data_IF_721551580069
#
_entry.id   IF_721551580069
#
_cell.length_a   1.000
_cell.length_b   1.000
_cell.length_c   1.000
_cell.angle_alpha   90.00
_cell.angle_beta   90.00
_cell.angle_gamma   90.00
#
_symmetry.space_group_name_H-M   'P 1'
#
loop_
_entity.id
_entity.type
_entity.pdbx_description
1 polymer ?
#
# COMPACT_ATOMS: atom_id res chain seq x y z
N UNK A 1 -13.93 9.19 37.00
CA UNK A 1 -12.30 8.58 36.29
C UNK A 1 -12.48 7.75 35.64
N UNK A 2 -12.51 8.53 34.46
CA UNK A 2 -12.95 7.78 32.74
C UNK A 2 -11.49 7.27 32.51
N UNK A 3 -11.70 5.72 32.24
CA UNK A 3 -10.46 5.07 32.11
C UNK A 3 -10.20 5.06 30.57
N UNK A 4 -9.24 5.77 30.04
CA UNK A 4 -8.88 5.61 28.76
C UNK A 4 -8.42 3.83 28.24
N UNK A 5 -9.50 3.61 27.11
CA UNK A 5 -8.98 2.33 26.80
C UNK A 5 -8.43 2.58 25.30
N UNK A 6 -6.95 2.86 25.40
CA UNK A 6 -5.27 2.48 24.18
C UNK A 6 -5.94 1.17 24.06
N UNK A 7 -6.36 0.43 23.08
CA UNK A 7 -6.49 -0.68 22.46
C UNK A 7 -4.87 -0.57 21.62
N UNK A 8 -4.06 -1.61 22.02
CA UNK A 8 -2.55 -1.49 21.36
C UNK A 8 -2.63 -2.60 20.53
N UNK A 9 -3.10 -2.44 19.19
CA UNK A 9 -2.63 -3.32 18.26
C UNK A 9 -1.40 -4.58 18.30
N UNK A 10 -1.47 -5.42 19.06
CA UNK A 10 -0.18 -6.70 19.61
C UNK A 10 -0.09 -7.03 17.34
N UNK A 11 1.01 -7.29 17.20
CA UNK A 11 1.51 -7.69 15.98
C UNK A 11 1.91 -8.98 16.46
N UNK A 12 1.86 -10.25 16.76
CA UNK A 12 2.31 -11.48 16.53
C UNK A 12 2.85 -11.73 15.97
N UNK A 13 4.56 -12.13 15.91
CA UNK A 13 5.19 -12.55 14.55
C UNK A 13 5.88 -14.06 15.15
N UNK A 14 4.99 -14.97 14.66
CA UNK A 14 5.47 -16.42 14.61
C UNK A 14 6.22 -16.98 13.64
N UNK A 15 7.66 -16.95 14.12
CA UNK A 15 8.79 -17.56 13.25
C UNK A 15 8.78 -18.98 13.36
N UNK A 16 8.09 -20.08 11.99
CA UNK A 16 8.50 -21.13 11.98
C UNK A 16 9.53 -20.92 10.98
N UNK A 17 11.01 -21.47 11.15
CA UNK A 17 11.80 -21.58 10.31
C UNK A 17 12.06 -23.61 9.84
N UNK A 18 11.93 -23.30 8.39
CA UNK A 18 11.59 -25.03 7.54
C UNK A 18 12.69 -24.71 7.22
N UNK A 19 13.97 -25.55 6.88
CA UNK A 19 14.90 -25.70 6.33
C UNK A 19 14.43 -26.45 5.10
N UNK A 20 14.71 -25.90 3.96
CA UNK A 20 14.40 -26.41 2.64
C UNK A 20 15.87 -26.53 1.73
N UNK A 21 16.34 -27.27 1.37
CA UNK A 21 17.51 -27.89 0.84
C UNK A 21 18.03 -26.96 -0.46
N UNK A 22 18.41 -26.15 -0.95
CA UNK A 22 18.86 -25.69 -2.15
C UNK A 22 18.81 -26.45 -3.21
N UNK A 23 18.03 -26.48 -3.95
CA UNK A 23 17.82 -27.17 -5.69
C UNK A 23 18.12 -25.94 -6.42
N UNK A 24 19.82 -25.90 -7.32
CA UNK A 24 19.39 -24.74 -8.15
C UNK A 24 19.03 -24.41 -9.11
N UNK A 25 18.01 -23.06 -9.15
CA UNK A 25 17.33 -22.68 -10.03
C UNK A 25 18.11 -22.01 -10.83
N UNK A 26 18.39 -22.54 -12.42
CA UNK A 26 19.04 -21.69 -13.12
C UNK A 26 17.95 -20.86 -13.35
N UNK A 27 18.86 -19.73 -13.41
CA UNK A 27 18.02 -18.00 -13.51
C UNK A 27 18.52 -17.77 -15.23
N UNK A 28 16.94 -17.64 -16.06
CA UNK A 28 16.92 -17.13 -17.43
C UNK A 28 17.06 -15.87 -16.93
N UNK A 29 17.75 -15.03 -17.92
CA UNK A 29 18.09 -13.41 -17.05
C UNK A 29 16.92 -13.13 -17.69
N UNK A 30 16.36 -11.87 -17.28
CA UNK A 30 14.76 -11.04 -17.76
C UNK A 30 15.52 -9.75 -18.52
N UNK A 31 14.53 -9.94 -19.79
CA UNK A 31 15.07 -8.59 -20.71
C UNK A 31 13.85 -7.60 -20.63
N UNK A 32 14.74 -6.58 -20.27
CA UNK A 32 13.92 -5.40 -19.82
C UNK A 32 14.10 -3.61 -20.93
N UNK A 33 12.85 -3.52 -21.20
CA UNK A 33 13.36 -2.56 -22.24
C UNK A 33 12.88 -0.99 -21.89
N UNK A 34 14.12 -0.19 -21.72
CA UNK A 34 14.08 1.25 -21.35
C UNK A 34 13.93 2.15 -22.48
N UNK A 35 12.84 2.95 -22.12
CA UNK A 35 12.58 4.03 -23.00
C UNK A 35 12.72 5.66 -22.54
N UNK A 36 13.48 6.09 -23.44
CA UNK A 36 13.88 7.18 -22.94
C UNK A 36 12.92 8.35 -24.01
N UNK A 37 11.77 8.22 -24.15
CA UNK A 37 10.63 9.30 -25.15
C UNK A 37 11.57 9.18 -26.59
N UNK A 38 11.88 8.46 -27.06
CA UNK A 38 12.62 8.63 -28.76
C UNK A 38 13.24 7.27 -28.84
N UNK A 39 13.67 6.55 -27.97
CA UNK A 39 14.45 5.37 -28.31
C UNK A 39 14.04 3.87 -27.41
N UNK A 40 13.93 2.78 -27.79
CA UNK A 40 14.02 1.60 -26.55
C UNK A 40 15.21 0.98 -26.72
N UNK A 41 16.21 1.02 -25.57
CA UNK A 41 17.05 -0.15 -25.71
C UNK A 41 16.79 -1.30 -25.01
N UNK A 42 17.20 -2.38 -25.16
CA UNK A 42 16.95 -4.15 -25.00
C UNK A 42 18.10 -4.04 -24.03
N UNK A 43 17.95 -4.33 -22.44
CA UNK A 43 18.60 -4.81 -21.58
C UNK A 43 19.06 -5.70 -21.23
N UNK A 44 19.84 -6.74 -21.43
CA UNK A 44 19.98 -8.25 -20.46
C UNK A 44 20.50 -8.09 -19.21
N UNK A 45 19.79 -8.37 -18.08
CA UNK A 45 20.66 -8.05 -16.73
C UNK A 45 20.90 -9.54 -16.05
N UNK A 46 22.46 -9.61 -16.02
CA UNK A 46 22.98 -10.98 -15.40
C UNK A 46 22.47 -10.94 -14.09
N UNK A 47 21.59 -12.20 -13.43
CA UNK A 47 20.59 -11.87 -11.64
C UNK A 47 22.00 -11.75 -10.88
N UNK A 48 22.42 -10.46 -10.21
CA UNK A 48 22.95 -10.04 -9.46
C UNK A 48 21.98 -9.59 -8.15
N UNK A 49 22.30 -10.32 -7.20
CA UNK A 49 21.12 -10.37 -5.46
C UNK A 49 21.37 -9.07 -5.37
N UNK A 50 21.58 -7.69 -5.78
CA UNK A 50 21.51 -6.23 -5.95
C UNK A 50 20.18 -5.75 -6.68
N UNK A 51 19.88 -6.70 -7.68
CA UNK A 51 18.54 -6.36 -8.31
C UNK A 51 17.21 -6.45 -8.03
N UNK A 52 16.98 -7.40 -6.90
CA UNK A 52 15.76 -7.32 -6.30
C UNK A 52 15.79 -6.32 -4.89
N UNK A 53 16.53 -5.83 -4.49
CA UNK A 53 16.76 -4.44 -3.58
C UNK A 53 16.01 -3.12 -4.91
N UNK A 54 16.14 -2.96 -6.06
CA UNK A 54 15.93 -2.19 -7.01
C UNK A 54 14.56 -2.45 -7.73
N UNK A 55 14.48 -3.44 -7.89
CA UNK A 55 12.85 -4.08 -8.66
C UNK A 55 11.91 -3.68 -7.13
N UNK A 56 12.35 -4.22 -5.80
CA UNK A 56 11.41 -4.05 -5.14
C UNK A 56 11.18 -2.27 -4.45
N UNK A 57 12.40 -1.76 -4.66
CA UNK A 57 11.91 -0.44 -4.35
C UNK A 57 11.07 0.78 -5.49
N UNK A 58 11.19 0.18 -7.02
CA UNK A 58 10.01 0.74 -7.63
C UNK A 58 9.01 0.04 -7.98
N UNK A 59 8.44 -1.46 -7.43
CA UNK A 59 7.33 -1.58 -6.94
C UNK A 59 6.74 -0.96 -5.62
N UNK A 60 7.23 -0.29 -4.90
CA UNK A 60 7.26 0.52 -4.07
C UNK A 60 5.89 2.03 -4.39
N UNK A 61 5.09 1.66 -5.32
CA UNK A 61 4.51 2.84 -5.56
C UNK A 61 4.56 4.59 -5.12
N UNK A 62 4.46 5.18 -5.87
CA UNK A 62 4.72 6.40 -5.10
C UNK A 62 3.89 6.78 -4.12
N UNK A 63 4.00 7.35 -3.01
CA UNK A 63 3.41 8.11 -1.91
C UNK A 63 3.46 9.86 -2.04
N UNK A 64 2.12 9.89 -2.07
CA UNK A 64 1.62 11.81 -2.15
C UNK A 64 0.92 11.95 -0.83
N UNK A 65 1.04 13.48 -0.28
CA UNK A 65 0.24 13.81 0.73
C UNK A 65 -1.29 14.30 0.30
N UNK A 66 -1.47 14.39 -1.08
CA UNK A 66 -2.68 14.76 -1.26
C UNK A 66 -3.69 14.21 -0.74
N UNK A 67 -4.99 15.00 -0.67
CA UNK A 67 -6.03 14.54 -0.08
C UNK A 67 -6.89 15.88 0.15
N UNK A 68 -8.18 15.55 0.94
CA UNK A 68 -9.07 16.85 1.33
C UNK A 68 -8.59 18.03 1.67
N UNK A 69 -9.19 19.08 1.59
CA UNK A 69 -8.87 20.28 1.78
C UNK A 69 -8.48 20.52 3.94
N UNK A 70 -9.73 19.36 4.31
CA UNK A 70 -10.03 18.83 5.64
C UNK A 70 -8.95 18.00 6.27
N UNK A 71 -8.24 17.00 5.45
CA UNK A 71 -7.21 16.30 6.19
C UNK A 71 -6.57 16.83 7.75
N UNK A 72 -6.83 18.02 7.94
CA UNK A 72 -6.01 18.25 9.28
C UNK A 72 -7.24 18.20 10.54
N UNK A 73 -8.06 17.90 10.18
CA UNK A 73 -9.78 17.34 10.69
C UNK A 73 -9.86 16.56 10.99
N UNK A 74 -8.84 15.54 10.77
CA UNK A 74 -9.94 14.10 10.88
C UNK A 74 -9.38 13.38 12.53
N UNK A 75 -8.28 14.13 13.33
CA UNK A 75 -8.01 13.43 14.52
C UNK A 75 -7.49 11.75 14.77
N UNK A 76 -8.13 11.03 15.58
CA UNK A 76 -7.77 9.73 15.48
C UNK A 76 -8.25 8.95 14.28
N UNK A 77 -9.45 9.69 13.56
CA UNK A 77 -10.74 8.64 12.95
C UNK A 77 -9.60 7.99 11.68
N UNK A 78 -8.54 8.18 10.97
CA UNK A 78 -8.09 7.53 9.92
C UNK A 78 -7.09 6.08 11.02
N UNK A 79 -6.59 6.41 12.07
CA UNK A 79 -6.06 5.24 12.73
C UNK A 79 -6.86 4.40 13.53
N UNK A 80 -8.56 4.92 13.53
CA UNK A 80 -9.65 3.96 13.81
C UNK A 80 -10.05 3.09 12.94
N UNK A 81 -9.99 3.67 11.46
CA UNK A 81 -10.18 3.46 10.04
C UNK A 81 -8.88 1.99 9.78
N UNK A 82 -7.87 2.52 10.27
CA UNK A 82 -6.66 1.32 10.19
C UNK A 82 -6.71 0.39 10.67
N UNK A 83 -7.02 0.14 12.23
CA UNK A 83 -7.29 -0.96 12.73
C UNK A 83 -8.88 -1.62 12.50
N UNK A 84 -9.98 -1.53 11.76
CA UNK A 84 -10.79 -2.03 11.09
C UNK A 84 -10.43 -3.01 9.74
N UNK A 85 -8.97 -2.38 9.28
CA UNK A 85 -8.49 -3.21 7.80
C UNK A 85 -8.58 -4.69 8.44
N UNK A 86 -9.42 -5.65 8.13
CA UNK A 86 -8.84 -6.96 8.23
C UNK A 86 -7.55 -7.20 6.62
N UNK A 87 -6.47 -8.01 7.28
CA UNK A 87 -5.43 -7.81 6.30
C UNK A 87 -5.64 -8.56 4.93
N UNK A 88 -6.37 -9.73 5.36
CA UNK A 88 -6.48 -10.67 4.03
C UNK A 88 -7.82 -10.35 3.40
N UNK A 89 -8.75 -9.82 3.78
CA UNK A 89 -9.47 -9.12 2.95
C UNK A 89 -9.40 -8.71 2.06
N UNK A 90 -9.97 -9.44 0.62
CA UNK A 90 -9.70 -8.16 -0.97
C UNK A 90 -11.09 -6.90 -0.66
N UNK A 91 -10.35 -5.63 -1.44
CA UNK A 91 -11.05 -4.91 -1.57
C UNK A 91 -10.57 -4.05 -2.68
N UNK A 92 -11.99 -4.02 -4.03
CA UNK A 92 -11.82 -3.82 -4.84
C UNK A 92 -13.09 -2.76 -5.43
N UNK A 93 -12.68 -2.14 -6.73
CA UNK A 93 -13.72 -1.43 -7.31
C UNK A 93 -14.29 -1.64 -8.30
N UNK A 94 -14.71 -3.39 -8.79
CA UNK A 94 -15.34 -3.82 -9.66
C UNK A 94 -16.62 -3.63 -9.21
N UNK A 95 -18.00 -3.28 -10.38
CA UNK A 95 -19.81 -3.05 -10.56
C UNK A 95 -19.98 -1.42 -9.99
N UNK A 96 -19.15 -0.87 -10.60
CA UNK A 96 -19.23 0.49 -10.67
C UNK A 96 -18.36 1.43 -8.82
N UNK A 97 -18.38 0.67 -8.03
CA UNK A 97 -17.96 1.15 -7.49
C UNK A 97 -16.51 2.10 -7.28
N UNK A 98 -16.68 3.25 -7.06
CA UNK A 98 -15.50 4.16 -7.12
C UNK A 98 -14.34 3.66 -6.49
N UNK A 99 -14.71 4.07 -5.13
CA UNK A 99 -13.96 3.46 -3.94
C UNK A 99 -14.21 2.16 -3.18
N UNK A 100 -13.62 1.44 -2.34
CA UNK A 100 -14.20 0.50 -1.49
C UNK A 100 -12.85 0.04 -0.65
N UNK A 101 -13.16 0.21 0.72
CA UNK A 101 -12.78 0.39 2.16
C UNK A 101 -12.84 0.30 3.19
N UNK A 102 -12.15 0.70 4.27
CA UNK A 102 -12.53 1.06 5.86
C UNK A 102 -12.53 2.17 5.98
N UNK A 103 -13.42 2.82 6.61
CA UNK A 103 -13.93 4.07 7.88
C UNK A 103 -14.12 4.27 8.95
N UNK A 104 -13.68 4.99 9.35
CA UNK A 104 -14.20 5.66 10.87
C UNK A 104 -14.09 6.90 11.18
N UNK A 105 -15.89 7.38 11.75
CA UNK A 105 -15.74 8.90 11.93
C UNK A 105 -15.69 9.59 10.44
N UNK A 106 -14.58 10.39 10.38
CA UNK A 106 -14.17 11.02 9.32
C UNK A 106 -13.27 10.77 8.70
N UNK A 107 -12.38 9.45 8.52
CA UNK A 107 -11.44 9.19 7.71
C UNK A 107 -11.49 8.18 7.06
N UNK A 108 -11.47 7.41 6.10
CA UNK A 108 -11.32 5.98 5.76
C UNK A 108 -9.68 6.03 4.81
N UNK A 109 -9.75 4.62 4.52
CA UNK A 109 -8.86 4.21 3.74
C UNK A 109 -9.22 3.37 2.73
N UNK A 110 -8.88 3.68 1.41
CA UNK A 110 -10.12 2.69 0.36
C UNK A 110 -8.81 2.86 -0.67
N UNK A 111 -9.06 1.35 -1.56
CA UNK A 111 -9.05 1.54 -2.90
C UNK A 111 -9.59 2.21 -3.98
N UNK A 112 -8.89 2.80 -4.92
CA UNK A 112 -9.65 3.46 -6.10
C UNK A 112 -8.86 3.33 -7.26
N UNK A 113 -9.95 3.95 -8.06
CA UNK A 113 -9.65 3.40 -9.59
C UNK A 113 -10.89 2.59 -10.25
N UNK A 114 -10.07 2.12 -11.43
CA UNK A 114 -11.04 1.58 -12.36
C UNK A 114 -10.56 0.04 -12.48
N UNK A 115 -11.21 -0.86 -11.87
CA UNK A 115 -11.22 -2.14 -12.08
C UNK A 115 -10.11 -2.61 -11.04
N UNK A 116 -9.71 -2.20 -10.14
CA UNK A 116 -9.10 -1.90 -8.81
C UNK A 116 -8.80 -3.09 -7.56
N UNK A 117 -7.92 -3.87 -7.43
CA UNK A 117 -8.35 -4.95 -6.54
C UNK A 117 -6.96 -4.27 -5.04
N UNK A 118 -7.12 -4.48 -4.42
CA UNK A 118 -5.68 -4.58 -3.38
C UNK A 118 -6.43 -5.79 -2.26
N UNK A 119 -5.16 -6.26 -1.40
CA UNK A 119 -5.10 -6.77 0.05
C UNK A 119 -5.35 -5.65 1.00
N UNK A 120 -6.02 -5.98 2.07
CA UNK A 120 -6.15 -4.84 3.65
C UNK A 120 -4.72 -5.31 3.75
N UNK A 121 -3.74 -5.91 3.78
CA UNK A 121 -2.15 -5.32 4.06
C UNK A 121 -1.84 -4.42 3.28
N UNK A 122 -1.85 -4.23 2.02
CA UNK A 122 -1.60 -3.31 1.17
C UNK A 122 -2.38 -1.77 1.44
N UNK A 123 -3.58 -1.96 1.97
CA UNK A 123 -4.46 -0.70 2.53
C UNK A 123 -3.17 -0.45 4.18
N UNK A 124 -3.09 -1.36 4.83
CA UNK A 124 -1.92 -0.91 5.92
C UNK A 124 -0.96 -0.74 5.64
N UNK A 125 0.03 -1.27 4.69
CA UNK A 125 1.16 -0.29 4.13
C UNK A 125 1.09 0.73 3.54
N UNK A 126 -0.06 0.82 2.71
CA UNK A 126 0.13 2.46 2.06
C UNK A 126 -0.40 3.52 3.42
N UNK A 127 -0.64 3.35 4.41
CA UNK A 127 -0.88 4.10 5.70
C UNK A 127 0.25 4.41 6.51
N UNK A 128 1.09 3.25 6.60
CA UNK A 128 2.49 3.42 7.15
C UNK A 128 3.32 4.09 6.49
N UNK A 129 3.06 3.64 4.67
CA UNK A 129 3.49 4.48 4.07
C UNK A 129 3.76 5.85 4.47
N UNK A 130 2.55 6.43 4.02
CA UNK A 130 1.61 7.69 4.18
C UNK A 130 2.85 8.54 5.34
N UNK A 131 2.93 8.02 6.45
CA UNK A 131 3.34 8.31 7.57
C UNK A 131 4.88 8.31 7.66
N UNK A 132 5.43 7.48 7.41
CA UNK A 132 7.31 7.08 7.28
C UNK A 132 7.71 7.72 6.50
N UNK A 133 7.79 7.33 4.67
CA UNK A 133 8.09 7.65 3.55
C UNK A 133 7.39 9.39 2.50
N UNK A 134 6.35 9.32 3.15
CA UNK A 134 5.16 10.73 2.64
C UNK A 134 5.42 11.84 3.45
N UNK A 135 5.42 11.21 4.84
CA UNK A 135 6.16 11.98 5.79
C UNK A 135 4.00 13.19 5.85
N UNK A 136 3.33 12.39 5.13
CA UNK A 136 1.68 12.64 5.73
C UNK A 136 1.22 12.85 7.30
N UNK A 137 0.80 13.96 7.40
CA UNK A 137 0.56 14.05 8.74
C UNK A 137 -1.12 13.06 8.48
N UNK A 138 -2.11 13.70 7.60
CA UNK A 138 -3.30 12.71 7.99
C UNK A 138 -3.93 11.85 6.49
N UNK A 139 -3.92 12.50 5.74
CA UNK A 139 -4.04 12.18 4.18
C UNK A 139 -2.90 11.78 3.28
N UNK A 140 -2.86 10.67 2.70
CA UNK A 140 -2.14 10.44 1.24
C UNK A 140 -2.75 9.29 0.42
N UNK A 141 -2.01 9.26 -0.30
CA UNK A 141 -2.08 8.34 -1.30
C UNK A 141 -0.88 7.65 -2.16
N UNK A 142 -1.31 6.29 -2.09
CA UNK A 142 0.10 5.26 -2.91
C UNK A 142 -0.66 4.97 -4.56
N UNK A 143 0.05 4.88 -5.40
CA UNK A 143 0.12 4.47 -6.69
C UNK A 143 -0.13 2.88 -5.93
N UNK A 144 -0.80 2.17 -6.93
CA UNK A 144 -0.64 0.73 -7.11
C UNK A 144 -0.46 0.86 -8.53
N UNK A 145 -0.36 -0.48 -8.88
CA UNK A 145 -0.73 -1.02 -10.67
C UNK A 145 -1.82 -0.79 -11.41
N UNK A 146 -1.28 -0.04 -12.71
CA UNK A 146 -2.72 0.33 -13.67
C UNK A 146 -3.45 1.04 -13.33
N UNK A 147 -2.81 2.37 -12.85
CA UNK A 147 -3.71 3.76 -12.50
C UNK A 147 -4.39 3.32 -11.30
N UNK A 148 -4.68 2.19 -10.40
CA UNK A 148 -5.38 2.23 -9.26
C UNK A 148 -3.96 2.78 -8.08
N UNK A 149 -4.76 3.37 -7.07
CA UNK A 149 -4.20 4.00 -6.23
C UNK A 149 -5.07 3.39 -4.71
N UNK A 150 -4.06 3.35 -3.87
CA UNK A 150 -4.69 3.02 -1.91
C UNK A 150 -5.08 4.75 -1.41
N UNK A 151 -5.87 5.22 -1.10
CA UNK A 151 -6.42 6.26 -0.02
C UNK A 151 -6.74 6.80 0.80
N UNK A 152 -5.60 7.24 1.52
CA UNK A 152 -6.15 7.89 3.00
C UNK A 152 -7.19 8.90 2.63
N UNK A 153 -7.92 9.28 3.35
CA UNK A 153 -8.19 11.16 2.87
C UNK A 153 -10.21 10.72 3.85
N UNK A 154 -10.35 12.28 3.69
CA UNK A 154 -11.92 12.49 4.45
C UNK A 154 -12.85 12.03 4.05
N UNK A 155 -13.67 11.68 4.73
CA UNK A 155 -15.24 10.98 4.06
C UNK A 155 -16.19 12.02 5.46
N UNK A 156 -17.18 12.13 4.57
CA UNK A 156 -18.75 12.91 5.32
C UNK A 156 -18.83 11.90 6.32
N UNK A 157 -19.07 10.62 6.43
CA UNK A 157 -19.59 9.99 7.34
C UNK A 157 -19.28 8.60 7.34
N UNK A 158 -19.10 7.35 7.81
CA UNK A 158 -19.08 6.36 7.68
C UNK A 158 -20.20 5.85 8.60
#
# INVERSE_FOLDING_TARGET
MQLINHAICAVTVLATIAAAVPGSIVARGEKLHVFNGEKSVMVETGASVETRNVLAALAQGDVDCKGSAFCEQLGSSCDDAYCKVTPSNTYNTYLDNSETGTCSGTCGLFVSGDHCEALGQDLLDAYNDSRKRGHCSHCGRKQIANGCMIKIDRVTGC
#
